data_IF_325802479024
#
_entry.id   IF_325802479024
#
_cell.length_a   1.000
_cell.length_b   1.000
_cell.length_c   1.000
_cell.angle_alpha   90.00
_cell.angle_beta   90.00
_cell.angle_gamma   90.00
#
_symmetry.space_group_name_H-M   'P 1'
#
loop_
_entity.id
_entity.type
_entity.pdbx_description
1 polymer ?
#
# COMPACT_ATOMS: atom_id res chain seq x y z
N UNK A 1 -12.88 41.75 35.86
CA UNK A 1 -12.89 40.29 35.85
C UNK A 1 -12.38 39.65 34.64
N UNK A 2 -11.18 39.18 34.77
CA UNK A 2 -10.26 38.25 33.49
C UNK A 2 -10.15 36.46 34.11
N UNK A 3 -10.41 36.02 35.36
CA UNK A 3 -10.27 34.92 35.61
C UNK A 3 -11.19 33.79 34.70
N UNK A 4 -12.20 33.48 34.02
CA UNK A 4 -12.40 33.27 33.56
C UNK A 4 -12.04 32.69 31.43
N UNK A 5 -11.35 33.72 31.61
CA UNK A 5 -10.29 33.82 30.09
C UNK A 5 -9.22 32.63 29.97
N UNK A 6 -8.33 33.02 31.37
CA UNK A 6 -7.18 32.05 31.61
C UNK A 6 -7.79 30.59 32.11
N UNK A 7 -8.53 30.16 32.07
CA UNK A 7 -9.14 29.00 32.09
C UNK A 7 -9.47 28.22 31.01
N UNK A 8 -9.97 29.11 30.07
CA UNK A 8 -10.53 28.92 28.71
C UNK A 8 -9.28 28.76 27.84
N UNK A 9 -8.14 29.50 28.06
CA UNK A 9 -6.69 29.34 26.78
C UNK A 9 -6.39 28.37 27.26
N UNK A 10 -5.70 27.89 28.67
CA UNK A 10 -5.10 26.57 29.45
C UNK A 10 -6.40 25.35 28.87
N UNK A 11 -7.32 25.23 28.83
CA UNK A 11 -8.25 23.81 28.34
C UNK A 11 -7.80 24.04 26.26
N UNK A 12 -7.96 24.98 25.97
CA UNK A 12 -6.97 24.64 24.73
C UNK A 12 -6.12 24.17 24.32
N UNK A 13 -5.26 25.06 24.88
CA UNK A 13 -3.52 24.06 24.84
C UNK A 13 -3.36 22.49 25.10
N UNK A 14 -4.24 22.95 26.21
CA UNK A 14 -4.55 21.17 27.08
C UNK A 14 -4.94 19.89 25.54
N UNK A 15 -5.77 20.30 25.29
CA UNK A 15 -6.31 19.50 23.77
C UNK A 15 -5.97 19.43 22.92
N UNK A 16 -4.84 20.98 22.88
CA UNK A 16 -4.24 20.90 21.40
C UNK A 16 -3.04 20.05 21.64
N UNK A 17 -2.19 19.94 22.81
CA UNK A 17 -1.43 19.01 23.37
C UNK A 17 -1.50 17.13 23.54
N UNK A 18 -2.82 17.15 23.79
CA UNK A 18 -3.76 15.57 23.88
C UNK A 18 -3.86 15.64 22.43
N UNK A 19 -4.28 16.52 21.45
CA UNK A 19 -4.30 16.03 19.89
C UNK A 19 -2.99 15.74 19.36
N UNK A 20 -2.15 16.45 19.24
CA UNK A 20 -0.65 16.16 19.07
C UNK A 20 -0.17 15.19 19.59
N UNK A 21 -0.50 14.17 21.21
CA UNK A 21 0.10 13.29 21.49
C UNK A 21 -0.57 12.17 21.47
N UNK A 22 -1.95 12.79 20.58
CA UNK A 22 -2.65 10.98 20.32
C UNK A 22 -2.55 11.04 19.11
N UNK A 23 -2.17 11.90 18.11
CA UNK A 23 -1.81 11.55 16.58
C UNK A 23 0.07 11.12 16.81
N UNK A 24 0.56 11.25 17.93
CA UNK A 24 2.05 11.01 17.85
C UNK A 24 2.06 9.61 18.94
N UNK A 25 1.03 9.10 19.57
CA UNK A 25 0.67 7.49 19.93
C UNK A 25 -0.13 6.78 19.20
N UNK A 26 -1.19 7.01 18.56
CA UNK A 26 -1.78 6.64 17.71
C UNK A 26 -1.24 7.13 15.77
N UNK A 27 0.37 7.28 15.63
CA UNK A 27 0.41 7.40 15.06
C UNK A 27 -0.18 6.50 13.79
N UNK A 28 -0.56 7.39 12.37
CA UNK A 28 -1.51 6.81 11.50
C UNK A 28 -0.83 5.28 11.17
N UNK A 29 -1.69 4.21 11.35
CA UNK A 29 -1.05 3.31 10.59
C UNK A 29 -1.76 2.92 9.48
N UNK A 30 -1.06 3.59 8.63
CA UNK A 30 -0.61 3.67 7.16
C UNK A 30 -0.84 2.43 6.75
N UNK A 31 -1.96 1.87 7.17
CA UNK A 31 -2.62 0.04 5.97
C UNK A 31 -2.31 0.75 4.45
N UNK A 32 -1.17 0.10 4.02
CA UNK A 32 -0.96 0.29 2.78
C UNK A 32 -2.98 0.04 2.03
N UNK A 33 -2.42 1.26 1.11
CA UNK A 33 -4.37 0.79 0.59
C UNK A 33 -4.47 -0.58 -0.38
N UNK A 34 -3.33 -1.15 -0.41
CA UNK A 34 -3.46 -2.76 -1.41
C UNK A 34 -3.95 -3.87 -0.11
N UNK A 35 -3.79 -3.18 1.46
CA UNK A 35 -3.91 -4.10 2.33
C UNK A 35 -5.23 -3.76 3.27
N UNK A 36 -6.38 -3.13 2.00
CA UNK A 36 -7.26 -3.73 2.70
C UNK A 36 -7.75 -4.34 1.71
N UNK A 37 -8.02 -4.57 0.38
CA UNK A 37 -8.27 -5.44 -0.23
C UNK A 37 -7.08 -7.25 0.00
N UNK A 38 -5.88 -6.92 -0.14
CA UNK A 38 -5.11 -7.54 0.11
C UNK A 38 -4.70 -7.97 1.63
N UNK A 39 -4.05 -9.46 1.54
CA UNK A 39 -3.10 -9.60 2.74
C UNK A 39 -1.76 -9.45 2.11
N UNK A 40 -1.36 -8.63 3.32
CA UNK A 40 0.04 -7.96 3.55
C UNK A 40 0.85 -8.96 5.12
N UNK A 41 2.15 -9.35 4.43
CA UNK A 41 3.12 -9.54 5.91
C UNK A 41 4.12 -9.06 5.95
N UNK A 42 4.65 -8.79 7.32
CA UNK A 42 5.37 -7.81 8.03
C UNK A 42 7.35 -8.35 7.06
N UNK A 43 7.10 -9.52 6.71
CA UNK A 43 7.94 -10.15 5.83
C UNK A 43 8.18 -9.98 4.56
N UNK A 44 7.14 -8.80 3.99
CA UNK A 44 7.24 -8.02 2.30
C UNK A 44 6.64 -8.86 1.32
N UNK A 45 5.58 -9.86 2.20
CA UNK A 45 4.66 -11.06 1.37
C UNK A 45 3.43 -10.04 1.10
N UNK A 46 2.73 -10.05 -0.02
CA UNK A 46 1.67 -9.62 -0.32
C UNK A 46 0.83 -10.26 -1.62
N UNK A 47 -0.74 -10.83 -0.74
CA UNK A 47 -1.21 -11.58 -1.48
C UNK A 47 -2.48 -11.44 -1.83
N UNK A 48 -2.82 -11.18 -2.79
CA UNK A 48 -3.86 -10.36 -3.99
C UNK A 48 -5.01 -11.41 -4.42
N UNK A 49 -4.30 -12.64 -3.96
CA UNK A 49 -5.31 -13.79 -5.19
C UNK A 49 -6.76 -14.00 -4.75
N UNK A 50 -7.51 -14.28 -5.92
CA UNK A 50 -9.03 -14.59 -6.01
C UNK A 50 -9.37 -13.04 -5.17
N UNK A 51 -9.00 -12.22 -5.89
CA UNK A 51 -9.94 -10.97 -5.27
C UNK A 51 -10.73 -10.03 -6.24
N UNK A 52 -10.99 -10.59 -7.53
CA UNK A 52 -11.38 -10.39 -8.29
C UNK A 52 -10.95 -8.98 -9.40
N UNK A 53 -9.78 -9.05 -9.03
CA UNK A 53 -8.89 -7.99 -9.67
C UNK A 53 -8.87 -7.82 -11.10
N UNK A 54 -9.15 -6.74 -11.59
CA UNK A 54 -8.97 -6.28 -12.50
C UNK A 54 -7.56 -4.98 -13.28
N UNK A 55 -7.40 -4.90 -12.25
CA UNK A 55 -6.22 -3.90 -12.40
C UNK A 55 -4.88 -3.85 -10.81
N UNK A 56 -3.93 -4.03 -10.87
CA UNK A 56 -3.18 -3.71 -9.27
C UNK A 56 -3.33 -2.85 -8.62
N UNK A 57 -3.58 -3.15 -7.17
CA UNK A 57 -4.12 -2.19 -6.22
C UNK A 57 -2.61 -1.36 -6.39
N UNK A 58 -3.08 -0.26 -5.50
CA UNK A 58 -2.62 1.15 -5.42
C UNK A 58 -2.18 0.75 -4.12
N UNK A 59 -1.04 1.81 -3.94
CA UNK A 59 -0.43 1.74 -2.89
C UNK A 59 0.12 0.42 -1.76
N UNK A 60 0.63 -0.28 -2.86
CA UNK A 60 1.80 -1.74 -2.29
C UNK A 60 2.61 -0.86 -1.58
N UNK A 61 3.35 -1.66 -0.62
CA UNK A 61 4.50 -1.37 0.20
C UNK A 61 5.56 -1.09 -0.98
N UNK A 62 6.76 -0.45 -0.82
CA UNK A 62 7.82 -0.31 -1.14
C UNK A 62 9.11 -1.36 -0.93
N UNK A 63 8.41 -1.69 -0.03
CA UNK A 63 9.24 -3.10 0.77
C UNK A 63 9.10 -4.77 0.54
N UNK A 64 7.92 -4.52 -0.64
CA UNK A 64 7.18 -5.88 -1.27
C UNK A 64 8.36 -6.57 -1.86
N UNK A 65 8.44 -7.36 -1.81
CA UNK A 65 9.69 -8.38 -1.90
C UNK A 65 8.96 -9.75 -3.04
N UNK A 66 7.24 -9.93 -2.70
CA UNK A 66 7.19 -11.23 -3.08
C UNK A 66 4.93 -10.43 -3.56
N UNK A 67 4.91 -9.96 -4.68
CA UNK A 67 3.06 -9.97 -4.85
C UNK A 67 2.43 -11.27 -5.73
N UNK A 68 1.69 -11.71 -5.41
CA UNK A 68 0.72 -12.58 -4.99
C UNK A 68 -0.41 -12.05 -5.92
N UNK A 69 -0.74 -11.70 -7.11
CA UNK A 69 -2.08 -11.61 -7.87
C UNK A 69 -2.45 -12.61 -8.87
N UNK A 70 -2.41 -14.40 -8.39
CA UNK A 70 -2.88 -14.62 -9.01
C UNK A 70 -4.42 -15.33 -9.10
N UNK A 71 -4.99 -15.99 -9.95
CA UNK A 71 -6.26 -16.43 -9.75
C UNK A 71 -7.09 -14.89 -10.07
N UNK A 72 -6.92 -14.00 -10.53
CA UNK A 72 -7.52 -12.87 -11.23
C UNK A 72 -8.10 -12.90 -12.50
N UNK A 73 -8.49 -11.37 -12.98
CA UNK A 73 -8.98 -10.88 -14.36
C UNK A 73 -8.00 -10.11 -14.85
N UNK A 74 -7.65 -9.98 -14.54
CA UNK A 74 -6.20 -9.15 -15.47
C UNK A 74 -6.32 -9.40 -16.77
N UNK A 75 -6.62 -8.44 -17.54
CA UNK A 75 -6.21 -8.90 -19.08
C UNK A 75 -5.24 -8.26 -20.01
N UNK A 76 -4.48 -6.89 -19.13
CA UNK A 76 -3.37 -5.76 -19.22
C UNK A 76 -3.27 -5.08 -17.87
N UNK A 77 -1.58 -5.10 -18.02
CA UNK A 77 -1.39 -4.35 -17.11
C UNK A 77 -0.62 -2.97 -17.47
N UNK A 78 -0.93 -2.24 -16.84
CA UNK A 78 -0.47 -0.23 -17.60
C UNK A 78 0.80 -0.26 -17.03
N UNK A 79 1.41 0.16 -18.11
CA UNK A 79 3.21 0.61 -18.09
C UNK A 79 3.24 1.30 -17.11
N UNK A 80 4.49 0.99 -16.09
CA UNK A 80 4.74 1.36 -14.77
C UNK A 80 3.72 1.14 -13.32
N UNK A 81 2.63 0.18 -13.58
CA UNK A 81 2.04 -0.13 -12.44
C UNK A 81 2.93 -0.79 -11.30
N UNK A 82 3.95 -1.27 -11.66
CA UNK A 82 4.88 -1.81 -10.71
C UNK A 82 6.28 -0.82 -10.78
N UNK A 83 6.08 0.38 -10.96
CA UNK A 83 7.28 1.32 -11.42
C UNK A 83 7.86 1.49 -10.01
N UNK A 84 7.44 1.66 -8.75
CA UNK A 84 7.90 2.53 -7.29
C UNK A 84 8.06 0.83 -6.83
N UNK A 85 8.00 -0.65 -7.19
CA UNK A 85 8.40 -1.75 -6.32
C UNK A 85 9.71 -2.16 -6.50
N UNK A 86 10.31 -0.97 -6.26
CA UNK A 86 11.79 -1.65 -7.00
C UNK A 86 12.38 -2.73 -6.73
N UNK A 87 11.85 -3.13 -5.05
CA UNK A 87 12.74 -4.21 -3.83
C UNK A 87 11.79 -5.78 -4.45
N UNK A 88 10.84 -5.67 -5.35
CA UNK A 88 10.13 -6.86 -5.75
C UNK A 88 11.23 -7.79 -6.73
N UNK A 89 11.02 -9.03 -6.32
CA UNK A 89 11.84 -10.38 -6.50
C UNK A 89 10.61 -11.11 -6.86
N UNK A 90 9.46 -11.40 -6.33
CA UNK A 90 8.60 -12.27 -7.28
C UNK A 90 7.58 -11.77 -7.60
N UNK A 91 6.70 -12.22 -8.36
CA UNK A 91 5.70 -11.28 -9.23
C UNK A 91 4.60 -13.04 -9.88
N UNK A 92 3.40 -13.05 -9.13
CA UNK A 92 2.57 -14.31 -9.88
C UNK A 92 1.63 -13.36 -10.23
N UNK A 93 1.33 -14.09 -11.59
CA UNK A 93 0.65 -13.45 -12.76
C UNK A 93 0.08 -14.78 -13.07
N UNK A 94 -0.27 -15.85 -12.62
CA UNK A 94 -0.61 -17.32 -12.88
C UNK A 94 -2.05 -17.02 -12.84
N UNK A 95 -2.92 -17.95 -14.12
CA UNK A 95 -4.58 -17.95 -14.13
C UNK A 95 -5.11 -16.36 -13.99
N UNK A 96 -4.58 -15.48 -15.23
CA UNK A 96 -5.12 -14.45 -15.06
C UNK A 96 -5.43 -14.22 -17.07
N UNK A 97 -5.83 -13.64 -17.39
CA UNK A 97 -6.93 -13.84 -18.64
C UNK A 97 -6.00 -12.68 -19.44
N UNK A 98 -4.19 -12.41 -20.08
CA UNK A 98 -3.53 -12.16 -19.96
C UNK A 98 -3.28 -12.42 -21.70
N UNK A 99 -3.38 -11.97 -22.88
CA UNK A 99 -3.01 -12.54 -24.08
C UNK A 99 -2.08 -12.02 -24.37
N UNK A 100 -1.39 -10.74 -24.04
CA UNK A 100 -0.31 -10.14 -24.73
C UNK A 100 0.75 -9.52 -23.55
N UNK A 101 2.03 -9.23 -23.18
CA UNK A 101 2.94 -9.27 -22.47
C UNK A 101 3.51 -7.57 -23.60
N UNK A 102 3.60 -6.49 -22.91
CA UNK A 102 4.25 -5.59 -23.71
C UNK A 102 5.58 -5.43 -22.69
N UNK A 103 6.55 -4.71 -23.67
CA UNK A 103 7.72 -4.73 -23.17
C UNK A 103 7.87 -3.52 -21.80
N UNK A 104 7.17 -2.64 -22.24
CA UNK A 104 7.15 -1.61 -20.93
C UNK A 104 6.35 -2.11 -19.20
N UNK A 105 5.92 -3.22 -19.31
CA UNK A 105 5.10 -3.58 -17.91
C UNK A 105 6.04 -3.78 -16.86
N UNK A 106 7.54 -4.94 -17.55
CA UNK A 106 8.08 -4.85 -16.13
C UNK A 106 9.57 -4.08 -16.10
N UNK A 107 10.07 -3.34 -16.71
CA UNK A 107 11.09 -2.77 -17.14
C UNK A 107 11.84 -1.83 -16.16
N UNK A 108 10.67 -1.55 -15.03
CA UNK A 108 11.43 -1.08 -14.09
C UNK A 108 11.76 -1.72 -12.89
N UNK A 109 11.38 -3.30 -12.85
CA UNK A 109 11.34 -4.22 -12.21
C UNK A 109 12.84 -4.66 -12.22
N UNK A 110 14.07 -4.14 -12.15
CA UNK A 110 15.58 -4.52 -11.93
C UNK A 110 16.00 -5.88 -10.86
N UNK A 111 14.74 -6.20 -9.80
CA UNK A 111 15.29 -7.06 -9.04
C UNK A 111 14.53 -8.12 -9.79
N UNK A 112 13.71 -8.32 -10.17
CA UNK A 112 12.86 -9.65 -10.40
C UNK A 112 13.64 -10.90 -10.69
N UNK A 113 13.64 -11.89 -10.32
CA UNK A 113 13.68 -13.16 -10.59
C UNK A 113 12.83 -14.17 -10.91
N UNK A 114 11.58 -14.21 -10.33
CA UNK A 114 10.21 -15.28 -10.89
C UNK A 114 9.35 -13.96 -11.74
N UNK A 115 8.46 -14.30 -12.12
CA UNK A 115 7.26 -14.32 -12.83
C UNK A 115 6.49 -14.92 -13.33
#
# INVERSE_FOLDING_TARGET
MPENMFRQIMLVQWTFVFILYTRLVFGQQVVPGACTICICYQNGIVNCERRLLTSVPNNISQTTTSLALSWNYFTHIQPGSFAYLYNLRTLNLYHNSITDIKSGWFATLKNLEIL
#
